data_IF_557012866210
#
_entry.id   IF_557012866210
#
_cell.length_a   1.000
_cell.length_b   1.000
_cell.length_c   1.000
_cell.angle_alpha   90.00
_cell.angle_beta   90.00
_cell.angle_gamma   90.00
#
_symmetry.space_group_name_H-M   'P 1'
#
loop_
_entity.id
_entity.type
_entity.pdbx_description
1 polymer ?
#
# COMPACT_ATOMS: atom_id res chain seq x y z
N UNK A 1 -58.04 -29.61 49.29
CA UNK A 1 -57.17 -29.80 50.37
C UNK A 1 -57.68 -28.24 51.01
N UNK A 2 -57.99 -28.24 52.47
CA UNK A 2 -58.54 -26.85 52.95
C UNK A 2 -57.39 -26.09 53.63
N UNK A 3 -57.27 -25.11 52.60
CA UNK A 3 -56.51 -23.67 53.08
C UNK A 3 -56.42 -23.60 54.49
N UNK A 4 -55.56 -23.84 55.16
CA UNK A 4 -55.53 -23.30 56.74
C UNK A 4 -54.82 -22.07 56.41
N UNK A 5 -55.89 -20.97 56.95
CA UNK A 5 -55.77 -19.45 56.75
C UNK A 5 -54.11 -19.39 57.59
N UNK A 6 -53.34 -18.71 56.85
CA UNK A 6 -52.12 -18.69 57.56
C UNK A 6 -51.94 -17.23 58.48
N UNK A 7 -51.68 -17.93 59.75
CA UNK A 7 -51.49 -16.91 60.48
C UNK A 7 -50.77 -15.40 60.27
N UNK A 8 -51.16 -14.16 60.96
CA UNK A 8 -50.57 -12.76 60.68
C UNK A 8 -49.21 -12.81 60.87
N UNK A 9 -48.33 -13.85 61.59
CA UNK A 9 -46.92 -13.65 61.53
C UNK A 9 -46.01 -14.73 60.29
N UNK A 10 -47.14 -15.73 59.75
CA UNK A 10 -46.62 -16.57 58.53
C UNK A 10 -46.78 -15.64 56.99
N UNK A 11 -47.76 -14.84 56.97
CA UNK A 11 -47.90 -13.95 55.75
C UNK A 11 -47.07 -12.53 56.05
N UNK A 12 -46.60 -12.54 57.20
CA UNK A 12 -45.28 -11.57 57.36
C UNK A 12 -43.70 -12.06 56.82
N UNK A 13 -43.66 -13.23 57.19
CA UNK A 13 -42.61 -14.37 56.89
C UNK A 13 -42.56 -14.42 55.34
N UNK A 14 -43.29 -15.03 54.67
CA UNK A 14 -44.07 -15.22 53.69
C UNK A 14 -43.65 -14.13 52.86
N UNK A 15 -44.31 -12.97 52.99
CA UNK A 15 -43.92 -11.21 52.19
C UNK A 15 -42.28 -11.30 52.69
N UNK A 16 -41.75 -11.43 53.45
CA UNK A 16 -40.68 -11.20 53.29
C UNK A 16 -39.30 -11.99 53.29
N UNK A 17 -39.77 -13.45 52.81
CA UNK A 17 -38.94 -14.21 52.16
C UNK A 17 -39.51 -14.00 50.81
N UNK A 18 -40.43 -13.17 50.37
CA UNK A 18 -40.82 -12.99 48.91
C UNK A 18 -39.93 -11.87 48.47
N UNK A 19 -39.96 -10.67 49.19
CA UNK A 19 -38.93 -9.78 49.14
C UNK A 19 -37.84 -10.07 49.45
N UNK A 20 -37.22 -10.77 49.99
CA UNK A 20 -35.50 -11.22 50.01
C UNK A 20 -35.76 -12.09 48.84
N UNK A 21 -36.25 -13.10 48.06
CA UNK A 21 -36.14 -13.71 46.88
C UNK A 21 -36.49 -12.93 46.10
N UNK A 22 -36.94 -11.73 45.54
CA UNK A 22 -37.19 -10.55 44.61
C UNK A 22 -36.22 -9.60 44.64
N UNK A 23 -35.10 -9.07 45.80
CA UNK A 23 -34.21 -8.81 46.08
C UNK A 23 -32.52 -9.36 45.57
N UNK A 24 -32.55 -10.52 46.22
CA UNK A 24 -31.98 -11.33 45.32
C UNK A 24 -31.84 -11.47 43.90
N UNK A 25 -32.88 -11.57 43.23
CA UNK A 25 -33.00 -12.17 42.08
C UNK A 25 -32.85 -10.46 41.25
N UNK A 26 -32.91 -9.53 41.83
CA UNK A 26 -32.72 -8.11 41.49
C UNK A 26 -31.20 -8.33 41.42
N UNK A 27 -30.15 -8.76 42.03
CA UNK A 27 -28.98 -8.54 41.89
C UNK A 27 -28.50 -9.37 41.05
N UNK A 28 -27.40 -8.63 39.90
CA UNK A 28 -26.31 -8.90 38.82
C UNK A 28 -25.86 -10.19 38.70
N UNK A 29 -26.23 -11.32 38.42
CA UNK A 29 -24.92 -12.67 38.54
C UNK A 29 -23.81 -12.15 38.27
N UNK A 30 -22.68 -12.09 39.23
CA UNK A 30 -21.30 -11.99 39.44
C UNK A 30 -20.32 -12.61 38.13
N UNK A 31 -20.91 -14.01 37.61
CA UNK A 31 -20.77 -14.52 36.45
C UNK A 31 -20.85 -13.92 34.81
N UNK A 32 -21.93 -12.77 34.96
CA UNK A 32 -22.14 -12.05 34.32
C UNK A 32 -21.27 -11.10 34.07
N UNK A 33 -21.30 -9.87 35.17
CA UNK A 33 -20.07 -8.79 35.28
C UNK A 33 -18.66 -9.39 34.88
N UNK A 34 -18.32 -10.63 35.38
CA UNK A 34 -16.80 -11.31 34.51
C UNK A 34 -16.62 -11.08 33.39
N UNK A 35 -18.02 -11.61 32.54
CA UNK A 35 -17.68 -11.50 31.25
C UNK A 35 -17.73 -9.39 30.74
N UNK A 36 -18.76 -8.76 31.28
CA UNK A 36 -18.68 -8.11 30.88
C UNK A 36 -17.21 -7.26 30.78
N UNK A 37 -16.54 -7.30 32.38
CA UNK A 37 -15.04 -6.69 32.33
C UNK A 37 -13.83 -7.70 31.32
N UNK A 38 -14.42 -8.69 31.03
CA UNK A 38 -13.71 -9.44 29.54
C UNK A 38 -13.97 -8.60 28.44
N UNK A 39 -15.01 -8.14 28.26
CA UNK A 39 -15.20 -7.67 26.93
C UNK A 39 -14.78 -6.07 26.61
N UNK A 40 -15.26 -5.36 27.84
CA UNK A 40 -14.20 -4.38 28.55
C UNK A 40 -12.78 -4.36 27.87
N UNK A 41 -12.13 -4.94 28.77
CA UNK A 41 -10.57 -5.27 28.20
C UNK A 41 -10.69 -5.67 26.81
N UNK A 42 -11.36 -6.23 25.97
CA UNK A 42 -11.04 -6.47 24.75
C UNK A 42 -11.41 -4.90 23.64
N UNK A 43 -12.62 -4.22 24.14
CA UNK A 43 -12.98 -2.99 24.10
C UNK A 43 -11.56 -2.06 24.18
N UNK A 44 -11.21 -1.76 25.21
CA UNK A 44 -9.67 -1.01 25.77
C UNK A 44 -8.45 -1.67 24.77
N UNK A 45 -8.01 -2.43 24.71
CA UNK A 45 -7.50 -3.37 23.22
C UNK A 45 -7.08 -2.52 22.01
N UNK A 46 -8.59 -2.75 21.69
CA UNK A 46 -9.36 -2.68 20.64
C UNK A 46 -9.15 -0.44 19.80
N UNK A 47 -9.80 -0.06 21.19
CA UNK A 47 -9.37 1.49 20.92
C UNK A 47 -8.70 1.66 20.86
N UNK A 48 -6.79 1.37 21.77
CA UNK A 48 -5.44 1.60 21.29
C UNK A 48 -4.87 1.10 19.99
N UNK A 49 -5.84 -0.10 19.40
CA UNK A 49 -5.18 -0.22 17.90
C UNK A 49 -5.77 0.78 17.15
N UNK A 50 -6.80 1.02 17.08
CA UNK A 50 -7.76 1.69 16.45
C UNK A 50 -7.24 3.09 16.00
N UNK A 51 -6.67 3.68 17.51
CA UNK A 51 -5.86 5.49 17.60
C UNK A 51 -4.53 4.94 17.29
N UNK A 52 -3.70 4.15 17.45
CA UNK A 52 -2.76 4.00 16.56
C UNK A 52 -2.64 4.01 15.04
N UNK A 53 -3.91 3.13 14.61
CA UNK A 53 -3.89 3.22 13.43
C UNK A 53 -4.36 4.76 12.62
N UNK A 54 -5.60 5.32 13.27
CA UNK A 54 -5.78 6.53 13.01
C UNK A 54 -4.75 7.55 12.54
N UNK A 55 -3.50 7.13 13.96
CA UNK A 55 -2.41 8.11 13.68
C UNK A 55 -1.46 7.94 12.66
N UNK A 56 -1.38 6.26 11.68
CA UNK A 56 -1.17 6.30 11.09
C UNK A 56 -1.53 6.80 9.81
N UNK A 57 -2.66 6.53 9.77
CA UNK A 57 -3.60 7.33 7.92
C UNK A 57 -3.43 8.69 8.60
N UNK A 58 -3.52 9.41 9.85
CA UNK A 58 -3.15 10.94 9.46
C UNK A 58 -2.20 10.98 9.39
N UNK A 59 -0.52 10.52 9.36
CA UNK A 59 0.71 10.67 9.08
C UNK A 59 0.97 10.23 7.91
N UNK A 60 0.17 9.33 6.84
CA UNK A 60 -0.04 9.36 5.86
C UNK A 60 -0.05 10.94 4.89
N UNK A 61 -1.22 11.27 5.45
CA UNK A 61 -1.94 12.47 5.09
C UNK A 61 -1.11 13.88 4.90
N UNK A 62 -0.40 13.95 6.36
CA UNK A 62 0.33 14.84 6.07
C UNK A 62 1.78 14.88 5.23
N UNK A 63 2.34 13.50 5.04
CA UNK A 63 3.22 13.13 4.57
C UNK A 63 2.74 13.26 2.52
N UNK A 64 1.75 12.78 2.08
CA UNK A 64 1.23 12.80 0.95
C UNK A 64 1.66 14.59 0.55
N UNK A 65 0.74 15.31 1.05
CA UNK A 65 0.66 16.44 0.90
C UNK A 65 1.81 17.77 1.30
N UNK A 66 2.76 17.20 2.58
CA UNK A 66 3.84 17.44 1.98
C UNK A 66 5.05 17.17 0.62
N UNK A 67 4.85 15.73 0.34
CA UNK A 67 5.66 15.18 -1.24
C UNK A 67 5.03 15.81 -2.36
N UNK A 68 3.68 16.38 -2.47
CA UNK A 68 3.08 17.17 -3.39
C UNK A 68 3.17 18.56 -3.34
N UNK A 69 4.06 18.95 -2.69
CA UNK A 69 4.87 20.38 -2.77
C UNK A 69 3.64 21.17 -2.25
N UNK A 70 3.08 20.76 -1.17
CA UNK A 70 2.16 21.58 -0.20
C UNK A 70 1.02 22.64 -1.01
N UNK A 71 0.37 22.20 -2.04
CA UNK A 71 -0.68 22.36 -2.78
C UNK A 71 -2.01 23.01 -1.75
N UNK A 72 -2.28 24.10 -2.27
CA UNK A 72 -3.32 24.92 -1.27
C UNK A 72 -4.63 24.10 -1.56
N UNK A 73 -5.13 22.92 -2.39
CA UNK A 73 -6.06 22.08 -2.05
C UNK A 73 -5.84 21.04 -1.46
N UNK A 74 -4.72 20.42 -1.20
CA UNK A 74 -4.11 19.26 -0.25
C UNK A 74 -4.21 19.49 1.24
N UNK A 75 -3.61 21.27 1.14
CA UNK A 75 -4.11 21.74 2.49
C UNK A 75 -4.97 22.01 3.06
N UNK A 76 -6.20 22.37 2.46
CA UNK A 76 -7.11 22.35 3.02
C UNK A 76 -7.79 20.96 3.35
N UNK A 77 -7.68 19.96 2.70
CA UNK A 77 -7.92 18.08 3.49
C UNK A 77 -6.94 18.35 4.90
N UNK A 78 -5.63 18.06 4.70
CA UNK A 78 -4.90 18.62 5.58
C UNK A 78 -5.87 19.22 7.04
N UNK A 79 -5.99 20.56 6.38
CA UNK A 79 -6.68 21.16 7.81
C UNK A 79 -7.62 20.31 8.69
N UNK A 80 -8.95 19.81 7.28
CA UNK A 80 -9.84 19.09 7.62
C UNK A 80 -9.07 17.69 8.60
N UNK A 81 -8.82 16.99 8.13
CA UNK A 81 -8.08 15.77 9.19
C UNK A 81 -7.43 16.28 10.31
N UNK A 82 -6.82 17.71 10.42
CA UNK A 82 -6.38 18.20 12.13
C UNK A 82 -7.87 17.91 12.71
N UNK A 83 -8.41 18.75 12.20
CA UNK A 83 -9.79 18.81 12.91
C UNK A 83 -10.45 17.53 13.31
N UNK A 84 -10.36 17.01 12.27
CA UNK A 84 -11.68 15.49 12.42
C UNK A 84 -10.61 15.23 13.84
N UNK A 85 -9.21 14.58 14.32
CA UNK A 85 -8.10 14.69 15.21
C UNK A 85 -8.70 15.19 16.63
N UNK A 86 -8.36 16.52 16.24
CA UNK A 86 -8.94 17.37 17.06
C UNK A 86 -10.30 17.27 18.26
N UNK A 87 -10.99 17.02 17.67
CA UNK A 87 -12.69 17.23 17.78
C UNK A 87 -13.18 15.31 18.46
N UNK A 88 -12.56 14.53 17.74
CA UNK A 88 -12.13 13.19 17.96
C UNK A 88 -11.78 13.01 19.59
N UNK A 89 -10.09 14.05 19.69
CA UNK A 89 -9.53 13.74 21.07
C UNK A 89 -9.95 14.12 21.90
N UNK A 90 -10.48 15.59 22.05
CA UNK A 90 -11.59 16.51 22.82
C UNK A 90 -12.93 15.09 23.25
N UNK A 91 -13.29 14.21 22.51
CA UNK A 91 -14.71 13.54 22.88
C UNK A 91 -13.83 12.01 23.30
N UNK A 92 -13.53 11.56 23.41
CA UNK A 92 -12.35 10.48 23.67
C UNK A 92 -11.84 10.86 25.30
N UNK A 93 -11.41 12.61 25.53
CA UNK A 93 -11.25 12.21 26.53
C UNK A 93 -12.59 13.40 27.66
N UNK A 94 -13.65 13.70 27.39
CA UNK A 94 -14.47 14.09 27.69
C UNK A 94 -15.27 12.07 28.00
N UNK A 95 -15.52 11.60 27.47
CA UNK A 95 -15.99 9.59 27.73
C UNK A 95 -14.96 9.66 28.84
N UNK A 96 -13.51 9.24 28.70
CA UNK A 96 -12.89 9.05 29.42
C UNK A 96 -12.70 9.66 31.25
N UNK A 97 -13.10 11.17 31.37
CA UNK A 97 -13.61 11.50 31.92
C UNK A 97 -14.74 11.38 32.92
N UNK A 98 -15.84 10.70 32.06
CA UNK A 98 -17.17 9.89 33.10
C UNK A 98 -16.64 9.12 33.28
N UNK A 99 -16.22 8.11 32.55
CA UNK A 99 -15.65 6.77 32.81
C UNK A 99 -14.56 6.78 34.82
N UNK A 100 -13.52 7.84 34.54
CA UNK A 100 -13.15 7.89 35.93
C UNK A 100 -13.65 8.61 37.20
N UNK A 101 -15.12 9.33 36.51
CA UNK A 101 -15.89 10.08 37.92
C UNK A 101 -16.86 8.68 38.27
N UNK A 102 -17.09 7.49 37.37
CA UNK A 102 -18.20 6.37 37.75
C UNK A 102 -17.04 5.92 38.32
N UNK A 103 -15.65 5.81 38.00
CA UNK A 103 -15.12 4.50 38.99
C UNK A 103 -15.11 5.22 40.53
N UNK A 104 -14.54 6.61 40.68
CA UNK A 104 -14.26 7.23 42.21
C UNK A 104 -15.69 7.27 42.26
N UNK A 105 -17.61 7.25 41.92
CA UNK A 105 -18.32 7.09 42.47
C UNK A 105 -18.66 5.66 43.40
N UNK A 106 -18.35 4.75 42.69
CA UNK A 106 -18.77 3.30 42.44
C UNK A 106 -17.24 2.63 43.52
N UNK A 107 -16.33 3.34 44.04
CA UNK A 107 -15.81 3.38 45.29
C UNK A 107 -14.15 3.34 45.08
N UNK A 108 -14.12 3.46 44.01
CA UNK A 108 -12.72 3.28 43.61
C UNK A 108 -12.16 1.62 42.91
N UNK A 109 -11.24 1.73 42.88
CA UNK A 109 -10.34 0.31 42.08
C UNK A 109 -9.89 -0.42 43.49
N UNK A 110 -10.03 -1.61 43.86
CA UNK A 110 -9.12 -2.44 44.67
C UNK A 110 -7.55 -2.64 44.60
N UNK A 111 -6.72 -3.31 45.40
CA UNK A 111 -5.13 -3.29 45.17
C UNK A 111 -5.28 -3.98 44.28
N UNK A 112 -6.05 -4.67 43.81
CA UNK A 112 -5.89 -6.21 42.58
C UNK A 112 -6.34 -5.16 41.40
N UNK A 113 -6.87 -4.22 40.93
CA UNK A 113 -7.45 -3.46 39.64
C UNK A 113 -8.92 -3.86 39.97
N UNK A 114 -9.51 -4.39 40.47
CA UNK A 114 -10.93 -4.69 40.37
C UNK A 114 -11.90 -4.21 40.98
N UNK A 115 -13.30 -3.34 40.37
CA UNK A 115 -13.97 -1.96 40.52
C UNK A 115 -14.70 -2.48 42.01
N UNK A 116 -14.35 -2.09 43.11
CA UNK A 116 -15.44 -1.88 44.63
C UNK A 116 -17.41 -1.83 43.79
N UNK A 117 -17.49 -1.12 43.40
CA UNK A 117 -18.51 -1.14 43.02
C UNK A 117 -19.19 -1.50 41.80
N UNK A 118 -18.54 -2.87 41.22
CA UNK A 118 -19.15 -3.19 40.23
C UNK A 118 -20.65 -3.76 39.45
N UNK A 119 -21.14 -3.44 40.91
CA UNK A 119 -22.83 -4.22 41.00
C UNK A 119 -23.47 -2.77 40.96
N UNK A 120 -23.02 -2.04 41.39
CA UNK A 120 -23.96 -0.61 41.59
C UNK A 120 -24.84 -0.25 40.58
N UNK A 121 -26.14 -0.26 40.55
CA UNK A 121 -27.09 -0.02 39.65
C UNK A 121 -27.00 1.60 39.33
N UNK A 122 -27.06 2.34 40.50
CA UNK A 122 -27.86 3.90 40.59
C UNK A 122 -27.07 4.97 40.45
N UNK A 123 -25.38 4.41 40.27
CA UNK A 123 -24.09 5.51 40.15
C UNK A 123 -24.51 6.02 38.82
N UNK A 124 -24.56 5.35 37.31
CA UNK A 124 -25.07 5.69 36.28
C UNK A 124 -26.64 6.15 35.84
N UNK A 125 -27.55 5.56 36.25
CA UNK A 125 -28.62 6.25 36.49
C UNK A 125 -29.09 7.57 37.36
N UNK A 126 -28.12 7.96 37.99
CA UNK A 126 -28.13 8.61 38.65
C UNK A 126 -27.34 10.31 38.02
N UNK A 127 -25.90 9.72 37.65
CA UNK A 127 -24.97 10.33 36.62
C UNK A 127 -25.62 10.93 35.31
N UNK A 128 -25.82 10.24 34.74
CA UNK A 128 -26.73 9.91 32.82
C UNK A 128 -28.20 10.18 32.78
N UNK A 129 -28.72 9.73 33.69
CA UNK A 129 -30.45 10.46 33.91
C UNK A 129 -30.80 11.92 34.51
N UNK A 130 -30.39 11.45 36.02
CA UNK A 130 -31.02 12.58 36.75
C UNK A 130 -30.14 13.78 36.45
N UNK A 131 -28.81 13.68 36.45
CA UNK A 131 -28.12 15.09 36.45
C UNK A 131 -28.20 15.33 34.92
N UNK A 132 -28.99 15.16 33.73
CA UNK A 132 -29.22 15.25 32.56
C UNK A 132 -27.91 14.83 31.79
N UNK A 133 -26.52 13.99 32.08
CA UNK A 133 -24.85 14.32 31.40
C UNK A 133 -25.40 13.36 29.94
N UNK A 134 -26.35 12.09 30.13
CA UNK A 134 -25.91 10.91 29.06
C UNK A 134 -26.94 11.96 27.89
N UNK A 135 -27.77 13.01 27.99
CA UNK A 135 -28.88 14.07 26.78
C UNK A 135 -27.44 15.06 26.28
N UNK A 136 -26.38 15.41 27.35
CA UNK A 136 -24.99 16.24 26.83
C UNK A 136 -24.40 15.30 25.86
N UNK A 137 -23.88 14.19 26.07
CA UNK A 137 -23.64 13.13 25.88
C UNK A 137 -23.91 13.16 24.53
N UNK A 138 -25.00 12.40 24.36
CA UNK A 138 -26.24 12.27 23.17
C UNK A 138 -26.03 13.17 22.17
N UNK A 139 -25.65 14.79 22.53
CA UNK A 139 -25.79 15.73 21.81
C UNK A 139 -24.15 16.22 20.90
N UNK A 140 -23.29 15.89 21.84
CA UNK A 140 -22.31 15.66 21.55
C UNK A 140 -21.75 14.97 20.32
N UNK A 141 -22.31 13.48 20.45
CA UNK A 141 -21.66 12.40 20.01
C UNK A 141 -22.33 12.36 18.47
N UNK A 142 -23.41 12.73 18.78
CA UNK A 142 -24.31 13.08 16.96
C UNK A 142 -24.01 14.26 16.66
N UNK A 143 -23.49 15.57 17.47
CA UNK A 143 -22.65 16.69 16.05
C UNK A 143 -21.25 16.38 16.13
N UNK A 144 -20.95 15.47 16.62
CA UNK A 144 -19.51 15.02 15.82
C UNK A 144 -19.82 14.26 14.82
N UNK A 145 -20.67 13.28 14.85
CA UNK A 145 -21.00 12.35 13.52
C UNK A 145 -21.38 13.44 12.55
N UNK A 146 -22.50 14.49 12.73
CA UNK A 146 -23.20 15.18 11.55
C UNK A 146 -21.25 16.17 11.26
N UNK A 147 -20.51 16.75 12.09
CA UNK A 147 -19.43 17.23 11.54
C UNK A 147 -18.35 16.40 10.71
N UNK A 148 -18.48 15.18 10.78
CA UNK A 148 -17.24 14.83 10.12
C UNK A 148 -17.60 13.93 8.61
N UNK A 149 -19.31 14.15 8.58
CA UNK A 149 -19.84 14.26 7.16
C UNK A 149 -20.19 15.51 6.64
N UNK A 150 -19.64 16.69 7.72
CA UNK A 150 -19.70 17.76 6.42
C UNK A 150 -18.23 18.27 5.84
N UNK A 151 -17.59 17.73 7.00
CA UNK A 151 -16.24 17.72 6.53
C UNK A 151 -15.18 16.82 5.25
N UNK A 152 -16.44 15.59 5.56
CA UNK A 152 -15.74 14.40 4.18
C UNK A 152 -16.66 14.94 3.01
N UNK A 153 -17.67 15.59 3.09
CA UNK A 153 -19.16 15.95 2.01
C UNK A 153 -19.54 14.58 2.05
N UNK A 154 -19.76 13.70 2.96
CA UNK A 154 -20.46 12.28 2.65
C UNK A 154 -21.09 12.17 4.20
N UNK A 155 -22.42 12.97 4.55
CA UNK A 155 -23.04 12.99 5.60
C UNK A 155 -23.91 11.76 5.85
N UNK A 156 -24.28 11.18 4.79
CA UNK A 156 -24.60 9.56 4.55
C UNK A 156 -23.90 8.36 5.44
N UNK A 157 -22.35 8.59 5.13
CA UNK A 157 -21.30 8.17 5.93
C UNK A 157 -21.54 8.32 7.09
N UNK A 158 -22.13 8.90 7.96
CA UNK A 158 -21.96 8.98 9.46
C UNK A 158 -23.05 9.74 9.53
N UNK A 159 -24.29 8.05 10.17
CA UNK A 159 -25.22 8.01 10.74
C UNK A 159 -25.12 8.82 11.85
N UNK A 160 -26.24 9.02 13.02
CA UNK A 160 -26.05 9.18 14.48
C UNK A 160 -25.67 8.39 15.52
N UNK A 161 -24.25 8.16 15.99
CA UNK A 161 -23.49 7.59 17.17
C UNK A 161 -24.60 6.95 18.21
N UNK A 162 -25.17 8.12 18.71
CA UNK A 162 -26.13 7.59 19.56
C UNK A 162 -27.79 8.12 18.98
N UNK A 163 -28.00 7.00 19.65
CA UNK A 163 -29.52 6.60 18.91
C UNK A 163 -30.21 6.46 20.04
N UNK A 164 -31.81 6.66 19.54
CA UNK A 164 -32.82 6.19 21.06
C UNK A 164 -33.00 4.75 20.29
N UNK A 165 -34.00 4.02 21.04
CA UNK A 165 -34.72 2.66 20.82
C UNK A 165 -35.08 2.85 20.07
N UNK A 166 -35.57 3.65 19.53
CA UNK A 166 -36.65 3.19 18.51
C UNK A 166 -35.93 3.11 17.03
N UNK A 167 -34.75 3.82 16.53
CA UNK A 167 -34.17 3.69 15.54
C UNK A 167 -33.40 2.38 15.62
N UNK A 168 -33.12 1.65 16.23
CA UNK A 168 -32.50 -0.17 16.46
C UNK A 168 -34.06 -0.89 16.25
N UNK A 169 -33.89 -1.44 14.85
CA UNK A 169 -34.26 -2.98 14.67
C UNK A 169 -34.72 -3.87 15.69
N UNK A 170 -34.09 -4.13 16.71
CA UNK A 170 -33.83 -4.87 17.58
C UNK A 170 -34.87 -4.46 18.86
N UNK A 171 -34.94 -3.21 19.50
CA UNK A 171 -35.86 -2.47 19.91
C UNK A 171 -37.41 -2.58 19.81
N UNK A 172 -37.52 -2.47 18.35
CA UNK A 172 -39.05 -2.34 17.81
C UNK A 172 -40.27 -2.50 18.77
N UNK A 173 -40.19 -4.23 19.03
CA UNK A 173 -40.88 -4.95 19.65
C UNK A 173 -40.94 -5.23 20.87
N UNK A 174 -40.21 -4.40 21.27
CA UNK A 174 -39.39 -4.64 22.97
C UNK A 174 -40.50 -3.92 23.91
N UNK A 175 -39.98 -4.26 25.11
CA UNK A 175 -40.59 -3.46 26.35
C UNK A 175 -39.53 -2.13 26.49
N UNK A 176 -38.66 -2.24 25.89
CA UNK A 176 -37.49 -0.79 25.69
C UNK A 176 -37.67 0.44 24.53
N UNK A 177 -38.59 -0.18 23.69
CA UNK A 177 -38.76 0.72 22.73
C UNK A 177 -38.74 2.11 22.88
N UNK A 178 -39.53 2.41 23.97
CA UNK A 178 -39.86 3.85 24.27
C UNK A 178 -38.37 4.79 25.07
N UNK A 179 -37.09 4.09 25.45
CA UNK A 179 -36.32 4.83 26.13
C UNK A 179 -35.49 5.33 24.84
N UNK A 180 -34.93 6.27 25.92
CA UNK A 180 -33.96 7.53 24.94
C UNK A 180 -32.63 6.58 25.18
N UNK A 181 -31.90 7.26 24.61
CA UNK A 181 -30.16 6.49 24.58
C UNK A 181 -29.67 6.63 25.99
N UNK A 182 -30.17 7.46 26.86
CA UNK A 182 -29.87 7.49 28.27
C UNK A 182 -30.10 6.69 28.96
N UNK A 183 -31.35 6.27 28.62
CA UNK A 183 -32.15 5.13 29.67
C UNK A 183 -32.30 4.01 29.15
N UNK A 184 -31.77 3.57 27.70
CA UNK A 184 -31.56 2.71 27.03
C UNK A 184 -29.95 2.15 27.47
N UNK A 185 -28.91 2.90 27.50
CA UNK A 185 -27.33 2.44 28.15
C UNK A 185 -27.21 2.56 29.56
N UNK A 186 -27.85 3.33 30.16
CA UNK A 186 -27.55 3.26 31.79
C UNK A 186 -29.16 3.40 32.63
N UNK A 187 -29.43 2.97 32.49
CA UNK A 187 -30.66 2.94 33.26
C UNK A 187 -30.92 1.48 34.10
N UNK A 188 -30.94 1.25 35.27
CA UNK A 188 -30.44 0.39 35.78
C UNK A 188 -29.38 -0.57 35.56
N UNK A 189 -28.00 0.31 34.91
CA UNK A 189 -26.98 -0.80 34.33
C UNK A 189 -26.11 -1.02 35.43
N UNK A 190 -25.80 -1.72 35.69
CA UNK A 190 -24.61 -1.97 36.96
C UNK A 190 -23.21 -1.30 36.30
N UNK A 191 -22.41 -0.81 37.22
CA UNK A 191 -20.99 0.20 36.58
C UNK A 191 -19.98 -0.73 35.80
N UNK A 192 -20.08 -2.08 35.78
CA UNK A 192 -19.29 -2.56 34.91
C UNK A 192 -19.41 -2.73 33.37
N UNK A 193 -20.64 -3.16 33.51
CA UNK A 193 -21.32 -2.81 32.02
C UNK A 193 -21.84 -1.55 31.37
N UNK A 194 -21.95 -0.65 32.25
CA UNK A 194 -21.66 0.85 32.10
C UNK A 194 -20.40 1.45 31.63
N UNK A 195 -19.43 0.81 32.23
CA UNK A 195 -17.90 0.88 31.67
C UNK A 195 -17.60 0.33 30.25
N UNK A 196 -18.21 -1.04 29.90
CA UNK A 196 -18.35 -1.91 28.63
C UNK A 196 -19.11 -0.69 27.72
N UNK A 197 -20.20 -0.04 28.00
CA UNK A 197 -21.00 0.80 26.95
C UNK A 197 -19.68 1.89 26.92
N UNK A 198 -19.30 2.74 27.70
CA UNK A 198 -18.78 4.04 27.61
C UNK A 198 -17.23 3.31 26.04
N UNK A 199 -16.43 1.87 26.79
CA UNK A 199 -15.50 1.91 25.53
C UNK A 199 -16.04 1.43 24.60
N UNK A 200 -17.44 0.92 24.11
CA UNK A 200 -17.86 0.98 22.60
C UNK A 200 -18.32 1.98 22.36
N UNK A 201 -18.50 3.30 22.74
CA UNK A 201 -18.77 4.09 22.20
C UNK A 201 -17.40 4.75 22.15
N UNK A 202 -16.42 4.74 22.80
CA UNK A 202 -15.00 5.27 22.74
C UNK A 202 -14.71 4.72 20.96
N UNK A 203 -14.69 3.27 20.87
CA UNK A 203 -14.64 2.64 19.91
C UNK A 203 -14.84 2.92 18.54
N UNK A 204 -16.76 3.01 18.90
CA UNK A 204 -17.13 3.81 17.83
C UNK A 204 -16.78 4.85 17.14
N UNK A 205 -16.33 6.28 18.27
CA UNK A 205 -16.09 7.36 17.79
C UNK A 205 -14.85 7.48 16.91
N UNK A 206 -13.90 6.43 17.37
CA UNK A 206 -12.58 6.16 16.58
C UNK A 206 -12.90 5.25 15.17
N UNK A 207 -13.65 4.22 15.28
CA UNK A 207 -13.92 3.81 13.99
C UNK A 207 -15.01 5.17 13.03
N UNK A 208 -15.64 5.64 13.57
CA UNK A 208 -15.87 7.08 12.57
C UNK A 208 -15.03 8.11 12.06
N UNK A 209 -14.01 8.04 13.05
CA UNK A 209 -12.19 9.15 12.46
C UNK A 209 -11.75 8.50 11.43
N UNK A 210 -11.73 6.73 11.67
CA UNK A 210 -11.03 5.97 10.58
C UNK A 210 -11.53 6.32 9.57
N UNK A 211 -12.55 6.28 9.18
CA UNK A 211 -13.72 6.50 7.79
C UNK A 211 -13.57 8.12 7.46
N UNK A 212 -13.14 8.95 8.04
CA UNK A 212 -13.66 10.32 8.03
C UNK A 212 -12.02 10.50 7.52
N UNK A 213 -10.80 9.97 8.01
CA UNK A 213 -9.35 9.63 7.77
C UNK A 213 -9.09 8.95 6.10
N UNK A 214 -9.51 8.32 6.54
CA UNK A 214 -9.70 7.69 4.72
C UNK A 214 -10.30 8.21 3.97
N UNK A 215 -11.72 8.98 3.81
CA UNK A 215 -12.75 9.88 2.64
C UNK A 215 -11.68 10.98 2.29
N UNK A 216 -10.65 11.20 3.89
CA UNK A 216 -9.81 12.73 3.05
C UNK A 216 -8.66 12.35 2.77
N UNK A 217 -7.73 11.27 3.26
CA UNK A 217 -6.96 10.49 2.29
C UNK A 217 -7.34 10.29 1.19
N UNK A 218 -8.06 9.94 0.43
CA UNK A 218 -8.50 9.24 -0.74
C UNK A 218 -8.22 10.58 -1.85
N UNK A 219 -8.88 11.86 -1.46
CA UNK A 219 -8.84 13.15 -1.73
C UNK A 219 -7.48 13.70 -1.85
N UNK A 220 -6.28 13.83 -1.13
CA UNK A 220 -5.21 13.85 -1.41
C UNK A 220 -4.32 12.47 -2.14
N UNK A 221 -5.17 11.66 -3.09
CA UNK A 221 -4.36 10.64 -3.37
C UNK A 221 -3.55 9.79 -3.16
N UNK A 222 -4.04 9.47 -1.52
CA UNK A 222 -3.33 8.35 -0.58
C UNK A 222 -4.89 7.04 -1.25
N UNK A 223 -4.59 6.53 -1.79
CA UNK A 223 -5.10 5.45 -2.56
C UNK A 223 -4.15 4.36 -1.89
N UNK A 224 -4.46 3.26 -1.15
CA UNK A 224 -3.49 1.81 -0.47
C UNK A 224 -3.11 1.84 -1.77
N UNK A 225 -1.45 1.82 -1.90
CA UNK A 225 -1.16 0.93 -3.50
C UNK A 225 -0.68 -0.35 -2.32
N UNK A 226 -1.79 -1.31 -2.26
CA UNK A 226 -1.71 -2.46 -2.02
C UNK A 226 -0.41 -3.34 -2.76
N UNK A 227 0.92 -3.28 -2.47
CA UNK A 227 1.95 -4.40 -2.87
C UNK A 227 1.40 -5.83 -2.47
N UNK A 228 0.89 -6.56 -3.16
CA UNK A 228 0.51 -7.58 -2.66
C UNK A 228 1.28 -8.50 -3.11
N UNK A 229 2.18 -8.58 -4.62
CA UNK A 229 3.32 -9.39 -5.00
C UNK A 229 4.38 -9.32 -4.48
N UNK A 230 5.01 -9.88 -3.76
CA UNK A 230 6.83 -9.51 -3.01
C UNK A 230 7.53 -10.40 -3.68
N UNK A 231 8.46 -10.27 -5.03
CA UNK A 231 9.31 -10.90 -5.49
C UNK A 231 10.94 -10.58 -5.22
N UNK A 232 11.72 -11.44 -5.22
CA UNK A 232 13.38 -11.46 -5.61
C UNK A 232 13.50 -10.89 -6.99
N UNK A 233 14.42 -9.64 -7.15
CA UNK A 233 14.95 -8.89 -8.66
C UNK A 233 16.37 -9.15 -8.50
N UNK A 234 17.17 -9.97 -9.45
CA UNK A 234 18.55 -10.51 -9.49
C UNK A 234 19.31 -9.49 -10.34
N UNK A 235 19.90 -8.41 -10.32
CA UNK A 235 20.42 -7.39 -11.52
C UNK A 235 22.12 -8.20 -11.61
N UNK A 236 22.32 -9.25 -12.42
CA UNK A 236 23.86 -9.16 -12.73
C UNK A 236 24.70 -7.73 -13.41
N UNK A 237 25.69 -8.24 -13.12
CA UNK A 237 26.31 -6.90 -14.01
C UNK A 237 26.35 -7.68 -15.43
N UNK A 238 27.00 -8.90 -15.77
CA UNK A 238 27.08 -10.09 -16.91
C UNK A 238 26.44 -11.33 -16.57
N UNK A 239 25.83 -11.66 -17.59
CA UNK A 239 24.72 -12.90 -17.71
C UNK A 239 25.75 -13.88 -18.14
N UNK A 240 26.95 -13.83 -18.89
CA UNK A 240 27.97 -14.20 -19.38
C UNK A 240 29.61 -14.23 -18.90
N UNK A 241 29.71 -15.36 -18.08
CA UNK A 241 31.46 -14.76 -17.12
C UNK A 241 31.96 -16.18 -17.62
N UNK A 242 33.13 -16.26 -17.85
CA UNK A 242 34.47 -17.15 -18.32
C UNK A 242 34.33 -18.10 -17.41
N UNK A 243 34.58 -19.13 -17.18
CA UNK A 243 34.90 -20.51 -16.45
C UNK A 243 36.20 -20.04 -15.48
N UNK A 244 35.89 -19.71 -14.26
CA UNK A 244 36.97 -19.61 -13.62
C UNK A 244 37.14 -18.10 -12.99
N UNK A 245 35.97 -17.13 -13.82
CA UNK A 245 35.39 -16.02 -13.47
C UNK A 245 34.59 -15.69 -12.21
N UNK A 246 34.77 -14.47 -11.42
CA UNK A 246 33.46 -14.40 -10.87
C UNK A 246 32.60 -13.97 -11.45
N UNK A 247 31.92 -14.39 -10.62
CA UNK A 247 30.18 -13.67 -11.23
C UNK A 247 29.61 -12.77 -10.01
N UNK A 248 29.01 -11.71 -10.16
CA UNK A 248 28.83 -10.88 -9.50
C UNK A 248 27.25 -10.01 -9.83
N UNK A 249 26.51 -10.11 -8.77
CA UNK A 249 25.19 -9.62 -9.22
C UNK A 249 24.70 -9.31 -8.00
N UNK A 250 23.49 -8.44 -8.02
CA UNK A 250 22.82 -7.67 -6.41
C UNK A 250 21.60 -8.07 -6.68
N UNK A 251 21.00 -8.38 -5.88
CA UNK A 251 19.84 -9.00 -5.43
C UNK A 251 18.72 -7.62 -4.23
N UNK A 252 18.38 -7.93 -5.00
CA UNK A 252 16.59 -6.33 -4.49
C UNK A 252 15.15 -7.52 -3.90
N UNK A 253 14.85 -6.96 -3.03
CA UNK A 253 13.32 -7.07 -2.43
C UNK A 253 12.50 -6.42 -3.38
N UNK A 254 11.55 -6.76 -4.32
CA UNK A 254 10.94 -5.82 -5.23
C UNK A 254 9.18 -6.46 -4.59
N UNK A 255 8.63 -4.98 -4.74
CA UNK A 255 7.18 -5.11 -4.65
C UNK A 255 6.41 -4.73 -5.29
N UNK A 256 5.52 -5.02 -5.90
CA UNK A 256 4.20 -4.84 -7.21
C UNK A 256 3.38 -5.26 -6.62
N UNK A 257 1.91 -4.21 -7.46
CA UNK A 257 0.90 -4.56 -7.06
C UNK A 257 -0.24 -5.15 -8.39
N UNK A 258 -1.06 -6.12 -8.04
CA UNK A 258 -1.64 -6.85 -9.36
C UNK A 258 -2.85 -5.92 -9.47
N UNK A 259 -3.60 -5.09 -8.81
CA UNK A 259 -4.07 -4.03 -9.01
C UNK A 259 -4.23 -2.36 -9.79
N UNK A 260 -2.81 -1.98 -10.06
CA UNK A 260 -2.38 -0.95 -10.63
C UNK A 260 -1.68 -1.42 -12.23
N UNK A 261 -2.39 -0.69 -13.21
CA UNK A 261 -1.06 -0.55 -14.11
C UNK A 261 -0.32 0.45 -14.19
N UNK A 262 1.13 0.54 -14.31
CA UNK A 262 1.77 2.19 -14.74
C UNK A 262 1.86 2.11 -15.91
N UNK A 263 2.08 3.18 -16.02
CA UNK A 263 2.51 4.05 -17.73
C UNK A 263 4.24 3.82 -17.48
N UNK A 264 4.42 3.51 -18.57
CA UNK A 264 6.22 4.13 -18.85
C UNK A 264 6.17 3.97 -19.90
N UNK A 265 7.80 4.95 -19.86
CA UNK A 265 8.30 5.87 -20.72
C UNK A 265 9.74 5.39 -20.81
N UNK A 266 10.47 5.59 -22.13
CA UNK A 266 11.66 5.92 -22.02
C UNK A 266 12.25 7.23 -23.29
N UNK A 267 13.06 8.14 -22.73
CA UNK A 267 13.42 9.47 -23.32
C UNK A 267 11.82 9.91 -23.64
N UNK A 268 10.95 9.81 -22.70
CA UNK A 268 9.68 10.59 -23.19
C UNK A 268 8.89 10.11 -24.17
N UNK A 269 9.00 8.37 -24.41
CA UNK A 269 8.30 8.27 -25.01
C UNK A 269 7.69 6.95 -24.56
N UNK A 270 6.10 6.79 -24.41
CA UNK A 270 5.24 5.64 -23.80
C UNK A 270 5.82 4.16 -24.64
N UNK A 271 6.10 2.92 -24.24
CA UNK A 271 6.16 1.78 -24.10
C UNK A 271 5.19 1.20 -23.47
N UNK A 272 5.02 -0.42 -24.41
CA UNK A 272 4.24 -1.37 -23.98
C UNK A 272 4.10 -2.22 -22.40
N UNK A 273 3.56 -1.98 -22.15
CA UNK A 273 3.38 -2.88 -20.43
C UNK A 273 2.90 -4.22 -20.78
N UNK A 274 3.77 -5.44 -20.87
CA UNK A 274 3.19 -6.38 -20.25
C UNK A 274 3.74 -7.34 -19.38
N UNK A 275 2.71 -8.39 -18.99
CA UNK A 275 2.98 -9.42 -17.90
C UNK A 275 3.81 -10.27 -17.87
N UNK A 276 4.58 -10.66 -16.87
CA UNK A 276 5.56 -11.86 -16.60
C UNK A 276 5.03 -12.74 -15.40
N UNK A 277 5.33 -13.91 -15.28
CA UNK A 277 4.98 -14.99 -14.20
C UNK A 277 6.44 -15.09 -13.58
N UNK A 278 6.58 -14.34 -12.91
CA UNK A 278 7.46 -14.32 -11.81
C UNK A 278 7.41 -15.52 -10.40
N UNK A 279 8.80 -16.79 -10.56
CA UNK A 279 7.90 -17.79 -9.58
C UNK A 279 7.01 -18.21 -9.92
N UNK A 280 6.32 -19.09 -8.91
CA UNK A 280 5.27 -19.47 -8.59
C UNK A 280 4.00 -19.15 -8.95
N UNK A 281 3.79 -17.80 -8.21
CA UNK A 281 2.44 -17.11 -7.71
C UNK A 281 2.52 -15.02 -7.98
N UNK A 282 3.70 -14.77 -8.90
CA UNK A 282 3.76 -13.33 -8.65
C UNK A 282 3.35 -12.67 -10.38
N UNK A 283 2.81 -11.96 -10.68
CA UNK A 283 2.60 -11.85 -11.85
C UNK A 283 2.72 -10.13 -12.31
N UNK A 284 4.01 -9.61 -12.41
CA UNK A 284 4.39 -8.13 -12.60
C UNK A 284 4.29 -7.83 -14.04
N UNK A 285 4.27 -6.58 -13.83
CA UNK A 285 3.82 -5.94 -15.07
C UNK A 285 4.90 -4.82 -15.70
N UNK A 286 5.74 -5.33 -16.64
CA UNK A 286 7.00 -4.77 -17.00
C UNK A 286 7.14 -4.36 -18.30
N UNK A 287 8.14 -3.20 -18.85
CA UNK A 287 7.99 -2.52 -19.76
C UNK A 287 9.18 -3.31 -20.56
N UNK A 288 9.32 -3.61 -21.78
CA UNK A 288 10.51 -3.64 -22.70
C UNK A 288 11.20 -2.61 -23.36
N UNK A 289 12.38 -2.49 -22.97
CA UNK A 289 13.01 -1.43 -24.14
C UNK A 289 13.93 -1.95 -25.26
N UNK A 290 13.76 -1.52 -26.52
CA UNK A 290 14.49 -1.79 -27.47
C UNK A 290 14.54 -0.97 -28.35
N UNK A 291 16.21 -0.68 -28.35
CA UNK A 291 16.28 0.15 -29.77
C UNK A 291 17.70 0.03 -30.69
N UNK A 292 17.85 0.27 -31.76
CA UNK A 292 19.21 0.38 -32.35
C UNK A 292 20.19 1.75 -31.85
N UNK A 293 21.05 1.37 -31.27
CA UNK A 293 22.27 2.04 -30.84
C UNK A 293 22.73 2.78 -32.04
N UNK A 294 22.26 4.27 -31.87
CA UNK A 294 23.10 5.03 -32.98
C UNK A 294 24.82 5.29 -32.37
N UNK A 295 25.55 5.75 -33.04
CA UNK A 295 27.00 6.17 -33.17
C UNK A 295 27.14 7.24 -32.07
N UNK A 296 28.16 7.44 -31.84
CA UNK A 296 28.40 8.92 -30.55
C UNK A 296 28.61 8.51 -29.35
N UNK A 297 28.21 9.55 -28.04
CA UNK A 297 28.83 9.06 -26.60
C UNK A 297 30.17 9.62 -26.30
N UNK A 298 29.99 9.55 -24.67
CA UNK A 298 31.49 10.17 -23.74
C UNK A 298 32.41 8.78 -24.20
N UNK A 299 33.35 9.51 -24.38
CA UNK A 299 34.76 8.55 -24.40
C UNK A 299 35.00 8.32 -22.62
N UNK A 300 35.45 6.70 -22.45
CA UNK A 300 35.71 6.19 -21.20
C UNK A 300 37.15 5.99 -21.27
N UNK A 301 37.59 6.67 -20.66
CA UNK A 301 39.30 6.75 -20.04
C UNK A 301 39.87 5.88 -20.22
N UNK A 302 40.94 4.98 -20.97
CA UNK A 302 41.16 3.76 -21.27
C UNK A 302 40.68 2.64 -21.33
N UNK A 303 39.67 3.02 -22.21
CA UNK A 303 39.05 1.49 -22.61
C UNK A 303 38.23 2.07 -24.09
N UNK A 304 38.19 0.77 -25.03
CA UNK A 304 37.60 1.43 -26.35
C UNK A 304 35.98 1.98 -26.11
N UNK A 305 35.21 1.39 -24.76
CA UNK A 305 34.34 1.86 -24.30
C UNK A 305 33.08 3.78 -24.68
N UNK A 306 32.59 3.26 -25.32
CA UNK A 306 31.59 5.21 -25.35
C UNK A 306 30.48 4.63 -24.31
N UNK A 307 30.08 5.45 -23.51
CA UNK A 307 29.03 5.66 -22.17
C UNK A 307 27.88 6.53 -22.83
N UNK A 308 26.72 6.09 -22.57
CA UNK A 308 25.18 6.87 -23.72
C UNK A 308 24.34 6.64 -22.18
N UNK A 309 23.29 7.50 -22.05
CA UNK A 309 22.67 7.09 -21.19
C UNK A 309 21.28 7.26 -21.89
N UNK A 310 19.92 6.97 -21.37
CA UNK A 310 18.66 7.20 -21.73
C UNK A 310 17.77 7.36 -20.16
N UNK A 311 16.75 7.92 -19.98
CA UNK A 311 16.00 8.23 -19.35
C UNK A 311 14.77 7.02 -19.39
N UNK A 312 14.27 6.45 -18.10
CA UNK A 312 13.44 5.74 -17.71
C UNK A 312 12.75 6.06 -16.64
N UNK A 313 10.78 6.54 -17.42
CA UNK A 313 9.78 7.16 -16.42
C UNK A 313 8.73 5.79 -16.22
N UNK A 314 8.67 5.96 -14.95
CA UNK A 314 7.53 4.73 -14.60
C UNK A 314 6.39 5.24 -14.01
N UNK A 315 5.06 6.02 -14.35
CA UNK A 315 4.07 6.86 -13.59
C UNK A 315 3.06 5.22 -12.81
N UNK A 316 3.38 5.75 -11.61
CA UNK A 316 2.46 4.83 -10.85
C UNK A 316 1.04 6.10 -9.98
N UNK A 317 0.13 6.05 -10.02
CA UNK A 317 -1.36 6.85 -10.44
C UNK A 317 -0.74 8.44 -10.32
N UNK A 318 -0.65 9.50 -9.54
CA UNK A 318 -0.08 10.71 -9.38
C UNK A 318 1.49 10.91 -9.39
N UNK A 319 2.35 9.75 -8.96
CA UNK A 319 3.63 9.51 -8.95
C UNK A 319 4.62 9.39 -10.05
N UNK A 320 5.63 10.02 -10.39
CA UNK A 320 6.86 9.51 -11.60
C UNK A 320 7.76 9.30 -11.04
N UNK A 321 8.18 8.11 -11.06
CA UNK A 321 9.75 7.23 -11.02
C UNK A 321 10.70 7.07 -12.01
N UNK A 322 11.64 8.35 -11.77
CA UNK A 322 12.38 8.11 -13.11
C UNK A 322 13.94 8.37 -12.75
N UNK A 323 14.36 7.21 -13.76
CA UNK A 323 15.54 6.94 -13.34
C UNK A 323 16.37 7.08 -14.99
N UNK A 324 17.61 7.56 -14.69
CA UNK A 324 18.65 7.53 -15.74
C UNK A 324 19.95 6.16 -16.11
N UNK A 325 19.63 5.90 -16.70
CA UNK A 325 19.96 4.32 -16.97
C UNK A 325 20.90 4.58 -17.89
N UNK A 326 22.73 3.96 -17.90
CA UNK A 326 23.89 4.28 -18.33
C UNK A 326 23.92 2.67 -19.16
N UNK A 327 24.66 3.08 -20.25
CA UNK A 327 24.94 2.11 -21.09
C UNK A 327 26.07 2.05 -21.92
N UNK A 328 27.01 0.89 -22.33
CA UNK A 328 28.20 1.02 -23.02
C UNK A 328 28.46 1.05 -24.57
N UNK A 329 28.89 1.57 -25.29
CA UNK A 329 28.89 1.08 -26.89
C UNK A 329 30.47 0.72 -27.10
N UNK A 330 30.93 -0.13 -27.90
CA UNK A 330 32.01 -0.50 -28.40
C UNK A 330 32.18 -0.55 -29.97
N UNK A 331 33.07 0.06 -30.68
CA UNK A 331 32.82 0.66 -32.36
C UNK A 331 33.48 -1.26 -32.52
N UNK A 332 32.30 -1.25 -33.52
CA UNK A 332 33.03 -3.02 -33.96
C UNK A 332 33.94 -2.84 -34.58
N UNK A 333 34.58 -3.97 -34.87
CA UNK A 333 36.05 -4.24 -35.53
C UNK A 333 36.15 -5.18 -36.37
N UNK A 334 36.39 -5.03 -37.29
CA UNK A 334 36.58 -6.08 -38.84
C UNK A 334 37.76 -7.07 -38.41
N UNK A 335 37.31 -8.24 -38.27
CA UNK A 335 38.54 -9.30 -39.00
C UNK A 335 38.19 -9.67 -40.23
N UNK A 336 39.35 -9.70 -40.81
CA UNK A 336 39.73 -10.08 -42.27
C UNK A 336 40.47 -11.44 -42.18
N UNK A 337 39.78 -12.51 -42.49
CA UNK A 337 40.86 -13.92 -42.63
C UNK A 337 40.74 -14.23 -43.69
N UNK A 338 41.65 -14.63 -44.60
CA UNK A 338 41.88 -15.15 -46.22
C UNK A 338 42.99 -16.34 -46.13
N UNK A 339 42.57 -17.27 -46.81
CA UNK A 339 43.48 -17.96 -47.13
C UNK A 339 44.99 -17.76 -48.22
N UNK A 340 44.82 -16.63 -48.69
CA UNK A 340 46.01 -16.28 -49.22
C UNK A 340 46.21 -14.95 -48.67
N UNK A 341 47.44 -15.22 -48.34
CA UNK A 341 47.92 -13.85 -47.61
C UNK A 341 47.70 -12.72 -47.99
N UNK A 342 47.22 -11.66 -47.47
CA UNK A 342 47.29 -9.78 -47.52
C UNK A 342 46.84 -9.26 -49.14
N UNK A 343 47.71 -10.31 -49.97
CA UNK A 343 47.29 -9.58 -51.66
C UNK A 343 46.54 -10.24 -51.90
N UNK A 344 45.32 -9.56 -52.66
CA UNK A 344 44.51 -10.60 -53.54
C UNK A 344 44.80 -10.53 -55.63
N UNK A 345 44.72 -11.93 -55.93
CA UNK A 345 45.27 -12.05 -57.11
C UNK A 345 44.45 -12.10 -58.01
N UNK A 346 45.06 -11.38 -59.00
CA UNK A 346 44.25 -10.76 -60.10
C UNK A 346 44.03 -11.90 -61.04
N UNK A 347 42.41 -11.76 -61.06
CA UNK A 347 40.94 -12.26 -62.02
C UNK A 347 41.43 -13.65 -61.28
N UNK A 348 41.37 -13.86 -60.02
CA UNK A 348 41.08 -15.20 -59.63
C UNK A 348 40.45 -15.01 -58.50
N UNK A 349 39.71 -16.48 -58.06
CA UNK A 349 38.68 -16.09 -56.79
C UNK A 349 39.55 -16.30 -56.01
N UNK A 350 39.72 -14.69 -54.61
CA UNK A 350 40.13 -15.08 -53.76
C UNK A 350 38.75 -14.83 -52.14
N UNK A 351 38.86 -16.18 -51.46
CA UNK A 351 38.15 -15.97 -50.42
C UNK A 351 38.40 -15.34 -49.45
N UNK A 352 37.58 -14.86 -49.42
CA UNK A 352 37.79 -13.96 -47.46
C UNK A 352 36.72 -14.17 -46.61
N UNK A 353 36.62 -14.70 -45.13
CA UNK A 353 35.93 -14.46 -44.54
C UNK A 353 36.05 -13.15 -43.49
N UNK A 354 34.95 -12.34 -43.20
CA UNK A 354 34.76 -10.98 -42.72
C UNK A 354 33.95 -11.61 -41.02
N UNK A 355 34.72 -11.54 -40.23
CA UNK A 355 34.15 -11.58 -39.03
C UNK A 355 34.29 -10.20 -38.22
N UNK A 356 32.85 -10.35 -37.34
CA UNK A 356 32.74 -8.78 -36.64
C UNK A 356 32.41 -9.51 -35.22
N UNK A 357 33.41 -9.51 -34.32
CA UNK A 357 32.96 -10.49 -32.59
C UNK A 357 32.03 -10.09 -32.04
N UNK A 358 32.32 -8.57 -32.15
CA UNK A 358 31.26 -7.48 -31.34
C UNK A 358 29.75 -7.38 -31.61
N UNK A 359 29.04 -8.01 -32.74
CA UNK A 359 28.11 -7.73 -33.65
C UNK A 359 27.43 -9.38 -33.18
N UNK A 360 27.78 -10.45 -32.85
CA UNK A 360 27.51 -12.02 -32.83
C UNK A 360 26.41 -12.14 -33.52
N UNK A 361 24.86 -12.76 -32.95
CA UNK A 361 24.20 -13.26 -33.74
C UNK A 361 23.52 -12.14 -34.40
N UNK A 362 23.62 -10.80 -34.21
CA UNK A 362 23.38 -9.39 -34.95
C UNK A 362 24.02 -9.04 -36.32
N UNK A 363 24.72 -9.87 -36.13
CA UNK A 363 26.17 -9.58 -37.51
C UNK A 363 24.84 -10.71 -38.59
N UNK A 364 24.99 -9.54 -39.59
CA UNK A 364 24.41 -9.72 -41.17
C UNK A 364 24.65 -8.51 -41.74
N UNK A 365 25.97 -8.86 -42.47
CA UNK A 365 26.94 -7.61 -43.33
C UNK A 365 26.59 -7.62 -44.64
N UNK A 366 26.28 -6.20 -45.10
CA UNK A 366 26.25 -6.20 -46.68
C UNK A 366 27.68 -5.64 -46.80
N UNK A 367 28.41 -6.28 -47.66
CA UNK A 367 29.98 -5.99 -48.30
C UNK A 367 29.98 -5.39 -49.90
N UNK A 368 30.24 -4.87 -50.07
CA UNK A 368 30.57 -3.55 -51.32
C UNK A 368 31.94 -4.06 -51.80
N UNK A 369 32.27 -3.58 -52.82
CA UNK A 369 33.51 -3.59 -53.65
C UNK A 369 33.65 -2.66 -54.64
N UNK A 370 35.38 -1.97 -54.76
CA UNK A 370 35.29 -1.19 -55.82
C UNK A 370 36.45 -1.52 -56.52
N UNK A 371 36.62 -1.78 -57.93
CA UNK A 371 37.83 -2.92 -58.92
C UNK A 371 37.57 -4.23 -58.83
N UNK A 372 36.42 -4.57 -58.19
CA UNK A 372 36.69 -6.04 -58.25
C UNK A 372 34.79 -6.42 -58.25
N UNK A 373 34.59 -7.19 -59.03
CA UNK A 373 33.56 -8.07 -58.31
C UNK A 373 33.41 -9.05 -57.74
N UNK A 374 32.21 -9.86 -57.00
CA UNK A 374 31.79 -10.21 -55.37
C UNK A 374 30.96 -11.31 -55.95
N UNK A 375 31.03 -12.54 -55.12
CA UNK A 375 30.49 -13.40 -54.81
C UNK A 375 30.13 -13.82 -53.25
N UNK A 376 28.87 -13.60 -53.08
CA UNK A 376 28.35 -13.90 -51.37
C UNK A 376 28.59 -15.25 -51.75
N UNK A 377 29.44 -16.00 -50.36
CA UNK A 377 29.37 -17.49 -50.19
C UNK A 377 28.05 -18.35 -48.97
N UNK A 378 28.16 -19.10 -48.88
CA UNK A 378 27.16 -19.56 -47.92
C UNK A 378 27.60 -19.48 -46.42
N UNK A 379 27.57 -19.10 -45.40
CA UNK A 379 27.45 -18.47 -44.43
C UNK A 379 27.65 -17.22 -44.07
N UNK A 380 27.61 -16.49 -43.50
CA UNK A 380 27.58 -14.78 -42.56
C UNK A 380 29.11 -14.18 -43.12
N UNK A 381 29.26 -13.38 -43.56
CA UNK A 381 30.64 -12.55 -44.10
C UNK A 381 31.63 -13.43 -44.72
N UNK A 382 31.41 -14.65 -45.28
CA UNK A 382 31.68 -14.80 -46.23
C UNK A 382 31.84 -14.68 -47.54
N UNK A 383 33.00 -14.00 -48.60
CA UNK A 383 33.21 -13.38 -49.67
C UNK A 383 34.25 -13.72 -50.95
N UNK A 384 33.83 -14.33 -51.96
CA UNK A 384 34.83 -14.25 -52.95
C UNK A 384 34.58 -12.91 -53.77
N UNK A 385 36.22 -12.73 -53.81
CA UNK A 385 36.29 -10.94 -54.56
C UNK A 385 37.19 -11.84 -55.68
N UNK A 386 37.00 -10.82 -57.04
CA UNK A 386 37.56 -11.39 -57.94
C UNK A 386 38.02 -9.72 -58.51
N UNK A 387 39.43 -9.36 -58.27
CA UNK A 387 40.17 -7.68 -58.73
C UNK A 387 39.77 -8.34 -60.00
N UNK A 388 39.35 -6.38 -60.38
CA UNK A 388 39.40 -6.59 -61.90
C UNK A 388 40.82 -5.45 -61.95
N UNK A 389 41.32 -4.70 -61.50
CA UNK A 389 42.24 -4.16 -61.51
C UNK A 389 43.10 -4.04 -61.17
N UNK A 390 44.57 -3.69 -61.11
CA UNK A 390 46.13 -4.08 -61.09
C UNK A 390 46.24 -3.08 -60.07
N UNK A 391 45.46 -2.58 -59.34
CA UNK A 391 46.17 -1.45 -58.46
C UNK A 391 45.94 -1.76 -57.06
N UNK A 392 44.40 -1.77 -56.51
CA UNK A 392 44.19 -1.89 -55.13
C UNK A 392 42.30 -1.92 -55.64
N UNK A 393 41.66 -3.20 -54.91
CA UNK A 393 40.40 -3.37 -54.49
C UNK A 393 40.38 -2.78 -53.06
N UNK A 394 39.12 -2.23 -53.00
CA UNK A 394 38.43 -1.56 -51.31
C UNK A 394 37.23 -2.31 -51.38
N UNK A 395 37.17 -3.06 -50.45
CA UNK A 395 36.19 -3.86 -49.52
C UNK A 395 35.52 -3.33 -48.42
N UNK A 396 34.22 -2.38 -48.81
CA UNK A 396 33.38 -2.09 -47.37
C UNK A 396 32.19 -2.96 -46.85
N UNK A 397 32.39 -2.99 -45.44
CA UNK A 397 31.58 -3.98 -45.07
C UNK A 397 30.32 -2.62 -43.79
N UNK A 398 29.41 -3.31 -44.39
CA UNK A 398 28.24 -2.62 -43.37
C UNK A 398 27.32 -3.65 -42.78
N UNK A 399 26.87 -3.27 -41.98
CA UNK A 399 25.51 -3.94 -40.78
C UNK A 399 24.81 -2.78 -40.45
N UNK A 400 23.28 -3.94 -41.03
CA UNK A 400 21.83 -2.41 -40.66
C UNK A 400 22.26 -1.30 -41.09
N UNK A 401 22.68 -0.60 -42.14
CA UNK A 401 22.72 0.44 -42.72
C UNK A 401 24.44 1.23 -42.12
N UNK A 402 24.85 0.64 -41.24
CA UNK A 402 25.93 1.43 -40.48
C UNK A 402 27.47 0.71 -41.02
N UNK A 403 28.42 1.77 -41.39
CA UNK A 403 29.71 0.96 -42.13
C UNK A 403 30.33 0.62 -40.73
N UNK A 404 31.31 -0.56 -40.85
CA UNK A 404 31.96 -1.17 -39.86
C UNK A 404 33.04 -0.43 -40.11
N UNK A 405 33.85 -0.81 -41.59
CA UNK A 405 34.82 -0.15 -41.95
C UNK A 405 34.92 -0.69 -43.45
N UNK A 406 36.24 -0.17 -43.75
CA UNK A 406 36.93 -0.15 -45.35
C UNK A 406 38.20 -0.51 -44.96
N UNK A 407 38.55 -2.25 -46.00
CA UNK A 407 40.21 -2.07 -45.85
C UNK A 407 40.32 -2.75 -47.46
N UNK A 408 41.60 -2.02 -47.73
CA UNK A 408 42.09 -2.01 -49.10
C UNK A 408 43.46 -3.11 -49.14
N UNK A 409 42.75 -4.16 -50.24
CA UNK A 409 44.02 -4.80 -50.96
C UNK A 409 44.81 -4.47 -51.68
N UNK A 410 45.72 -4.78 -51.68
CA UNK A 410 46.86 -4.80 -53.22
C UNK A 410 46.30 -6.08 -53.71
N UNK A 411 46.58 -5.79 -55.11
CA UNK A 411 46.39 -6.81 -56.34
C UNK A 411 47.50 -7.03 -56.79
#
# INVERSE_FOLDING_TARGET
MSGVRETPRQKMIGMMYLFYTALLALQVDTAILEKFTLINKTLEHQIVEIDASNQKLFGGIESSVQDKGNRPDDKKVLDKAIKVRQETSALISELESIEKNMIEISGGLTENGALVGEKDQDAFSTYMIQQKNGRILKKQLNVYAAMLGVETSSLEDFPPIAKDAMDYDEFKDTAQRNKNFSQLFFEMTPVGAGLSSMSQLQSEVLQYETKALQLLGELVGIKDIDFDQVFPLIRPESKIVAVGGKYIAEMFIAASSSAFSPEMAVDGKEIQVDTMAIGNSSVVKYGRVEFIVSGGGTPVPGTPYKRKTFIADITLADSVYRDTVEYFTIQPVMQISSRALSALWKNCANDLSVQVPALGNAYNPVISTTNADRIMRQGRGNVTIIPTSNRSVKMTVSNSGMVIGTETFRV
#
